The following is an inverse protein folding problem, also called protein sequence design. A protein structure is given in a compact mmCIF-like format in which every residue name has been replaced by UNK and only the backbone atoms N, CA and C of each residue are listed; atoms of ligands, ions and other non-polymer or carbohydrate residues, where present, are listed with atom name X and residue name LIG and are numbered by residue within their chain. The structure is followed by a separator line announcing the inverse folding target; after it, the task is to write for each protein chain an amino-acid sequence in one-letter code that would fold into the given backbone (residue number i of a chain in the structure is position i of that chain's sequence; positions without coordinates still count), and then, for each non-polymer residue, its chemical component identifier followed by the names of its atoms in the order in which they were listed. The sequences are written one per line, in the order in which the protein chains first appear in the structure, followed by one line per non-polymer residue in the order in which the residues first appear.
data_IF_750963350749
#
_entry.id   IF_750963350749
#
_cell.length_a   1.000
_cell.length_b   1.000
_cell.length_c   1.000
_cell.angle_alpha   90.00
_cell.angle_beta   90.00
_cell.angle_gamma   90.00
#
_symmetry.space_group_name_H-M   'P 1'
#
loop_
_entity.id
_entity.type
_entity.pdbx_description
1 polymer ?
#
# COMPACT_ATOMS: atom_id res chain seq x y z
N UNK A 1 15.58 -2.93 17.57
CA UNK A 1 15.81 -2.47 18.80
C UNK A 1 16.53 -3.14 19.66
N UNK A 2 16.64 -4.90 19.42
CA UNK A 2 17.22 -5.56 20.74
C UNK A 2 18.99 -5.35 19.99
N UNK A 3 19.43 -5.30 18.95
CA UNK A 3 20.59 -4.86 18.58
C UNK A 3 21.11 -3.54 19.38
N UNK A 4 19.95 -2.82 19.90
CA UNK A 4 20.61 -1.42 20.44
C UNK A 4 20.55 -1.82 21.86
N UNK A 5 20.20 -2.19 22.48
CA UNK A 5 19.46 -2.88 23.92
C UNK A 5 20.89 -3.31 24.11
N UNK A 6 21.12 -4.68 23.30
CA UNK A 6 22.65 -5.58 23.62
C UNK A 6 23.72 -4.76 23.59
N UNK A 7 23.87 -3.36 22.61
CA UNK A 7 25.07 -2.64 22.66
C UNK A 7 25.03 -1.54 23.76
N UNK A 8 23.88 -1.29 24.61
CA UNK A 8 24.06 -0.53 25.61
C UNK A 8 23.89 -1.40 26.78
N UNK A 9 23.49 -2.83 27.45
CA UNK A 9 24.43 -3.42 28.17
C UNK A 9 25.68 -3.54 28.28
N UNK A 10 26.41 -4.33 27.03
CA UNK A 10 27.90 -4.02 26.70
C UNK A 10 28.50 -2.84 27.22
N UNK A 11 28.63 -1.42 26.86
CA UNK A 11 28.68 -0.38 27.51
C UNK A 11 28.40 -0.21 28.82
N UNK A 12 27.60 -0.42 29.51
CA UNK A 12 27.18 -0.47 30.97
C UNK A 12 28.19 -1.24 32.09
N UNK A 13 28.71 -2.54 31.09
CA UNK A 13 29.60 -3.22 31.76
C UNK A 13 30.81 -2.66 31.83
N UNK A 14 31.40 -2.66 30.80
CA UNK A 14 32.87 -1.46 30.64
C UNK A 14 32.46 0.13 31.75
N UNK A 15 31.74 0.46 31.86
CA UNK A 15 31.29 1.61 32.56
C UNK A 15 31.73 2.11 33.64
N UNK A 16 32.59 2.91 34.75
CA UNK A 16 32.91 3.14 35.91
C UNK A 16 31.71 4.12 36.74
N UNK A 17 31.50 4.94 35.67
CA UNK A 17 30.71 6.17 36.31
C UNK A 17 29.29 5.89 36.58
N UNK A 18 29.33 5.88 37.82
CA UNK A 18 27.47 5.56 38.09
C UNK A 18 26.58 6.73 37.84
N UNK A 19 26.96 8.24 37.32
CA UNK A 19 25.74 8.60 36.63
C UNK A 19 25.83 8.13 35.39
N UNK A 20 26.55 7.82 34.33
CA UNK A 20 27.03 7.07 32.92
C UNK A 20 25.96 6.14 32.74
N UNK A 21 25.91 5.05 34.06
CA UNK A 21 24.96 3.89 34.20
C UNK A 21 23.89 4.17 34.41
N UNK A 22 23.73 5.08 35.16
CA UNK A 22 21.57 5.54 35.53
C UNK A 22 21.09 6.09 34.40
N UNK A 23 22.54 6.59 33.54
CA UNK A 23 21.45 7.29 31.75
C UNK A 23 21.48 6.31 31.07
N UNK A 24 22.00 5.13 31.00
CA UNK A 24 22.20 3.84 30.48
C UNK A 24 20.79 3.15 30.38
N UNK A 25 20.86 2.95 31.95
CA UNK A 25 19.47 2.10 32.55
C UNK A 25 17.91 2.64 32.07
N UNK A 26 18.34 4.05 32.07
CA UNK A 26 17.09 4.72 31.64
C UNK A 26 16.93 4.87 30.15
N UNK A 27 18.06 4.40 29.75
CA UNK A 27 17.56 4.94 28.21
C UNK A 27 17.41 3.18 27.75
N UNK A 28 17.65 2.02 28.25
CA UNK A 28 17.12 0.75 28.25
C UNK A 28 16.16 1.10 28.52
N UNK A 29 15.41 1.27 29.38
CA UNK A 29 13.84 0.90 29.99
C UNK A 29 12.76 1.98 28.85
N UNK A 30 13.38 2.69 28.72
CA UNK A 30 13.01 3.85 27.21
C UNK A 30 12.27 2.56 26.46
N UNK A 31 13.28 2.13 25.78
CA UNK A 31 13.64 1.45 24.61
C UNK A 31 12.69 -0.17 25.15
N UNK A 32 12.65 -0.58 26.17
CA UNK A 32 11.90 -1.85 26.67
C UNK A 32 10.21 -1.35 26.50
N UNK A 33 10.12 -0.22 26.75
CA UNK A 33 8.51 0.48 27.16
C UNK A 33 8.25 0.87 25.05
N UNK A 34 8.84 1.46 24.74
CA UNK A 34 8.53 1.27 23.71
C UNK A 34 8.44 0.33 22.28
N UNK A 35 9.48 -0.96 22.89
CA UNK A 35 8.74 -2.31 22.14
C UNK A 35 7.41 -3.20 22.67
N UNK A 36 6.93 -2.79 24.05
CA UNK A 36 6.00 -3.52 24.15
C UNK A 36 4.93 -2.50 23.76
N UNK A 37 4.52 -1.16 23.59
CA UNK A 37 4.22 -0.28 22.89
C UNK A 37 3.80 -0.99 21.55
N UNK A 38 4.75 -0.90 20.62
CA UNK A 38 4.56 -1.39 19.54
C UNK A 38 4.03 -2.58 19.28
N UNK A 39 4.64 -3.55 20.02
CA UNK A 39 4.02 -4.66 20.58
C UNK A 39 2.24 -5.02 20.61
N UNK A 40 1.72 -4.35 21.77
CA UNK A 40 0.51 -3.95 21.75
C UNK A 40 -0.48 -3.15 20.65
N UNK A 41 0.06 -2.12 19.79
CA UNK A 41 -0.16 -2.06 19.15
C UNK A 41 -0.22 -2.68 17.41
N UNK A 42 0.24 -4.06 17.75
CA UNK A 42 0.66 -4.95 16.53
C UNK A 42 -0.66 -5.72 16.94
N UNK A 43 -0.20 -6.07 17.89
CA UNK A 43 -1.90 -6.42 18.84
C UNK A 43 -3.74 -6.17 18.49
N UNK A 44 -3.13 -5.05 18.74
CA UNK A 44 -4.45 -4.16 18.36
C UNK A 44 -5.06 -3.96 17.48
N UNK A 45 -3.70 -3.46 15.99
CA UNK A 45 -4.11 -3.35 14.74
C UNK A 45 -5.09 -5.02 14.53
N UNK A 46 -5.86 -5.19 14.54
CA UNK A 46 -6.24 -6.19 13.61
C UNK A 46 -6.71 -5.14 12.57
N UNK A 47 -5.47 -5.93 11.57
CA UNK A 47 -5.15 -5.66 9.60
C UNK A 47 -6.97 -5.61 9.63
N UNK A 48 -7.58 -4.71 8.82
CA UNK A 48 -8.96 -4.64 8.53
C UNK A 48 -8.74 -5.73 7.08
N UNK A 49 -8.64 -6.87 7.42
CA UNK A 49 -8.71 -7.85 6.46
C UNK A 49 -9.48 -7.79 5.51
N UNK A 50 -11.04 -7.68 6.61
CA UNK A 50 -12.19 -7.17 5.46
C UNK A 50 -12.22 -5.83 4.39
N UNK A 51 -11.15 -5.13 5.11
CA UNK A 51 -11.27 -3.88 3.95
C UNK A 51 -10.56 -4.02 2.62
N UNK A 52 -9.98 -5.44 2.25
CA UNK A 52 -9.37 -5.34 1.48
C UNK A 52 -9.57 -6.70 0.54
N UNK A 53 -10.78 -7.57 1.09
CA UNK A 53 -11.47 -8.75 0.82
C UNK A 53 -12.56 -7.97 -0.12
N UNK A 54 -12.97 -6.87 0.50
CA UNK A 54 -14.21 -5.87 0.05
C UNK A 54 -13.49 -5.49 -1.38
N UNK A 55 -12.43 -4.88 -1.30
CA UNK A 55 -12.11 -4.75 -2.93
C UNK A 55 -11.58 -5.31 -4.11
N UNK A 56 -11.82 -6.96 -3.50
CA UNK A 56 -11.10 -7.69 -4.55
C UNK A 56 -12.37 -8.08 -5.71
N UNK A 57 -13.58 -7.91 -4.96
CA UNK A 57 -15.01 -8.37 -6.16
C UNK A 57 -14.93 -7.20 -7.22
N UNK A 58 -14.96 -5.97 -6.60
CA UNK A 58 -14.90 -4.81 -7.52
C UNK A 58 -13.68 -4.50 -8.24
N UNK A 59 -12.84 -4.75 -7.79
CA UNK A 59 -11.43 -4.58 -8.71
C UNK A 59 -11.30 -5.89 -10.25
N UNK A 60 -11.84 -6.99 -9.63
CA UNK A 60 -11.87 -7.95 -10.27
C UNK A 60 -13.09 -7.94 -11.19
N UNK A 61 -14.33 -7.23 -10.73
CA UNK A 61 -15.12 -6.88 -12.07
C UNK A 61 -14.14 -5.83 -13.07
N UNK A 62 -13.51 -4.61 -12.36
CA UNK A 62 -12.65 -3.88 -13.24
C UNK A 62 -11.81 -4.11 -14.12
N UNK A 63 -10.89 -5.81 -13.28
CA UNK A 63 -10.00 -5.87 -14.47
C UNK A 63 -10.56 -6.60 -15.48
N UNK A 64 -11.93 -7.26 -15.75
CA UNK A 64 -12.55 -7.73 -17.07
C UNK A 64 -13.90 -6.94 -18.10
N UNK A 65 -12.88 -5.61 -18.79
CA UNK A 65 -13.30 -4.71 -19.21
C UNK A 65 -14.70 -5.16 -20.21
N UNK A 66 -14.33 -6.25 -20.84
CA UNK A 66 -15.04 -7.13 -21.25
C UNK A 66 -16.57 -7.68 -20.92
N UNK A 67 -16.56 -7.88 -19.48
CA UNK A 67 -17.75 -8.32 -19.34
C UNK A 67 -18.90 -7.02 -19.10
N UNK A 68 -18.02 -5.93 -19.05
CA UNK A 68 -18.39 -4.17 -18.67
C UNK A 68 -18.98 -4.15 -19.86
N UNK A 69 -18.38 -4.34 -21.54
CA UNK A 69 -18.88 -4.15 -22.31
C UNK A 69 -20.15 -5.09 -23.33
N UNK A 70 -19.98 -6.18 -22.56
CA UNK A 70 -21.38 -6.76 -23.37
C UNK A 70 -22.29 -7.02 -22.30
N UNK A 71 -22.68 -5.77 -21.20
CA UNK A 71 -23.94 -5.47 -20.26
C UNK A 71 -24.86 -5.26 -21.44
N UNK A 72 -23.92 -3.72 -22.67
CA UNK A 72 -24.63 -3.14 -23.12
C UNK A 72 -25.19 -1.70 -22.88
N UNK A 73 -24.67 -1.57 -21.67
CA UNK A 73 -25.25 -0.54 -20.94
C UNK A 73 -23.90 0.66 -21.32
N UNK A 74 -24.96 2.03 -22.08
CA UNK A 74 -23.79 2.97 -22.48
C UNK A 74 -23.12 3.77 -21.64
N UNK A 75 -23.58 4.10 -20.43
CA UNK A 75 -22.40 4.37 -19.22
C UNK A 75 -21.25 3.57 -18.60
N UNK A 76 -21.65 2.18 -18.92
CA UNK A 76 -20.62 1.55 -18.69
C UNK A 76 -19.70 1.13 -19.72
N UNK A 77 -19.68 1.21 -21.17
CA UNK A 77 -18.69 1.44 -22.16
C UNK A 77 -18.28 2.75 -22.34
N UNK A 78 -18.90 3.88 -22.19
CA UNK A 78 -18.21 5.09 -21.61
C UNK A 78 -16.60 4.70 -20.51
N UNK A 79 -17.12 4.24 -19.37
CA UNK A 79 -15.93 4.13 -18.34
C UNK A 79 -14.92 2.91 -18.96
N UNK A 80 -15.08 1.90 -19.57
CA UNK A 80 -14.35 0.89 -20.35
C UNK A 80 -13.37 1.74 -21.38
N UNK A 81 -14.07 2.41 -22.20
CA UNK A 81 -13.13 3.60 -23.16
C UNK A 81 -12.42 4.25 -22.60
N UNK A 82 -12.62 4.90 -21.26
CA UNK A 82 -11.77 5.98 -20.59
C UNK A 82 -10.83 4.80 -19.44
N UNK A 83 -11.20 3.87 -19.56
CA UNK A 83 -10.03 2.70 -18.78
C UNK A 83 -9.10 2.58 -19.42
N UNK A 84 -9.26 1.94 -21.14
CA UNK A 84 -8.81 1.55 -21.80
C UNK A 84 -7.53 2.81 -22.48
N UNK A 85 -8.04 3.45 -22.73
CA UNK A 85 -7.23 4.52 -22.89
C UNK A 85 -7.25 5.62 -22.77
N UNK A 86 -5.85 6.48 -22.22
CA UNK A 86 -5.74 7.80 -21.52
C UNK A 86 -6.31 9.30 -22.36
N UNK A 87 -6.56 8.91 -23.48
CA UNK A 87 -7.09 10.41 -24.06
C UNK A 87 -8.59 9.64 -24.51
N UNK A 88 -9.42 10.82 -24.85
CA UNK A 88 -10.81 10.54 -25.18
C UNK A 88 -10.84 10.36 -26.35
N UNK A 89 -11.57 9.47 -26.75
CA UNK A 89 -11.77 8.74 -28.49
C UNK A 89 -12.57 10.24 -29.07
N UNK A 90 -11.88 10.12 -29.88
CA UNK A 90 -13.05 11.38 -31.07
C UNK A 90 -13.68 10.24 -31.39
N UNK A 91 -15.37 10.55 -31.71
CA UNK A 91 -16.22 9.86 -32.27
C UNK A 91 -16.90 10.61 -33.23
N UNK A 92 -16.90 10.24 -34.42
CA UNK A 92 -17.51 10.72 -35.81
C UNK A 92 -18.64 10.03 -36.15
N UNK A 93 -19.32 10.81 -36.54
CA UNK A 93 -21.29 10.18 -37.10
C UNK A 93 -20.77 9.77 -38.52
N UNK A 94 -21.11 8.62 -38.50
CA UNK A 94 -20.43 7.61 -39.75
C UNK A 94 -19.28 6.99 -40.23
N UNK A 95 -18.02 7.13 -39.10
CA UNK A 95 -16.77 6.83 -39.04
C UNK A 95 -16.33 6.13 -37.62
N UNK A 96 -17.15 6.39 -36.82
CA UNK A 96 -17.10 5.20 -35.87
C UNK A 96 -16.06 5.61 -34.64
N UNK A 97 -15.48 4.99 -34.01
CA UNK A 97 -14.56 5.52 -32.87
C UNK A 97 -12.87 5.76 -33.63
N UNK A 98 -12.30 7.06 -33.80
CA UNK A 98 -11.08 6.83 -34.26
C UNK A 98 -10.26 5.98 -33.09
N UNK A 99 -9.25 5.85 -33.88
CA UNK A 99 -7.90 4.55 -32.92
C UNK A 99 -6.93 5.84 -32.49
N UNK A 100 -7.60 5.79 -31.13
CA UNK A 100 -6.79 6.92 -30.06
C UNK A 100 -5.27 6.26 -30.13
N UNK A 101 -4.43 7.38 -29.84
CA UNK A 101 -2.96 6.64 -29.45
C UNK A 101 -3.09 5.99 -27.91
N UNK A 102 -2.77 4.66 -28.17
CA UNK A 102 -2.32 3.80 -27.42
C UNK A 102 -1.26 4.26 -26.53
N UNK A 103 -1.40 4.15 -25.22
CA UNK A 103 0.01 4.08 -24.33
C UNK A 103 1.01 2.96 -24.55
N UNK A 104 0.64 1.97 -25.01
CA UNK A 104 1.10 0.54 -25.65
C UNK A 104 2.00 0.91 -26.34
N UNK A 105 3.50 1.63 -26.48
CA UNK A 105 4.61 1.34 -27.68
C UNK A 105 4.63 0.44 -27.90
N UNK A 106 4.09 -1.24 -28.84
CA UNK A 106 4.23 -2.09 -29.02
C UNK A 106 5.55 -1.42 -30.61
N UNK A 107 6.42 -2.19 -30.00
CA UNK A 107 7.79 -2.72 -30.67
C UNK A 107 7.30 -4.02 -31.31
N UNK A 108 6.72 -3.22 -32.68
CA UNK A 108 7.46 -4.81 -33.82
C UNK A 108 7.44 -4.35 -34.31
#
# INVERSE_FOLDING_TARGET
MDKQIDQLVERIVEADNPRVISAYENKIASLENEKLLIAEKLQTQSKPRHALEMFELPLGFLSTPWNLWASGQIHLHKIVLRLAFAERIAYTRNEGFRTPKSHYHSRC
#
